data_IF_790114928063
#
_entry.id   IF_790114928063
#
_cell.length_a   1.000
_cell.length_b   1.000
_cell.length_c   1.000
_cell.angle_alpha   90.00
_cell.angle_beta   90.00
_cell.angle_gamma   90.00
#
_symmetry.space_group_name_H-M   'P 1'
#
loop_
_entity.id
_entity.type
_entity.pdbx_description
1 polymer ?
#
# COMPACT_ATOMS: atom_id res chain seq x y z
N UNK A 1 3.25 -14.04 27.71
CA UNK A 1 3.13 -12.55 26.87
C UNK A 1 2.78 -12.53 25.59
N UNK A 2 1.46 -12.66 25.17
CA UNK A 2 0.83 -12.68 23.70
C UNK A 2 1.32 -11.97 22.99
N UNK A 3 2.48 -12.02 22.25
CA UNK A 3 2.82 -10.50 21.32
C UNK A 3 2.14 -10.77 20.22
N UNK A 4 1.17 -9.60 20.34
CA UNK A 4 0.30 -9.20 19.13
C UNK A 4 0.94 -9.60 17.99
N UNK A 5 0.33 -10.37 17.32
CA UNK A 5 0.51 -11.39 15.86
C UNK A 5 0.76 -10.02 14.80
N UNK A 6 1.45 -9.20 14.29
CA UNK A 6 1.81 -8.40 13.10
C UNK A 6 0.20 -7.92 12.28
N UNK A 7 -0.37 -6.74 12.29
CA UNK A 7 -0.96 -6.33 11.48
C UNK A 7 -0.88 -5.74 10.12
N UNK A 8 -0.82 -6.92 8.92
CA UNK A 8 -0.30 -6.75 7.81
C UNK A 8 -1.33 -5.48 7.46
N UNK A 9 -2.49 -6.40 7.54
CA UNK A 9 -3.72 -5.27 6.76
C UNK A 9 -3.96 -3.41 7.20
N UNK A 10 -4.11 -3.70 9.12
CA UNK A 10 -3.35 -2.31 9.67
C UNK A 10 -2.53 -1.64 9.46
N UNK A 11 -1.21 -2.11 8.84
CA UNK A 11 -0.32 -0.81 8.46
C UNK A 11 0.09 -0.51 7.13
N UNK A 12 -0.85 -1.61 6.23
CA UNK A 12 -0.88 -1.35 4.77
C UNK A 12 -2.46 0.00 4.86
N UNK A 13 -2.86 -0.43 5.91
CA UNK A 13 -4.60 1.04 5.17
C UNK A 13 -3.79 1.77 6.36
N UNK A 14 -3.04 1.91 7.19
CA UNK A 14 -2.28 3.48 7.96
C UNK A 14 -1.03 3.83 6.39
N UNK A 15 -0.38 3.46 5.50
CA UNK A 15 0.43 3.75 4.42
C UNK A 15 -0.55 3.94 3.24
N UNK A 16 -2.03 4.10 3.33
CA UNK A 16 -2.88 4.41 2.42
C UNK A 16 -3.13 3.68 1.29
N UNK A 17 -2.83 2.50 1.42
CA UNK A 17 -3.16 1.62 0.42
C UNK A 17 -4.49 1.28 0.62
N UNK A 18 -5.38 1.23 -0.61
CA UNK A 18 -6.88 0.90 -0.94
C UNK A 18 -7.24 -0.45 -0.70
N UNK A 19 -6.97 -0.54 0.88
CA UNK A 19 -7.58 -2.17 1.56
C UNK A 19 -8.84 -2.51 1.92
N UNK A 20 -9.78 -1.24 1.50
CA UNK A 20 -11.21 -1.14 1.83
C UNK A 20 -12.06 -1.79 1.08
N UNK A 21 -10.75 -1.29 -0.30
CA UNK A 21 -11.52 -1.95 -1.59
C UNK A 21 -11.65 -3.09 -2.22
N UNK A 22 -10.48 -4.09 -0.86
CA UNK A 22 -10.48 -5.58 -1.37
C UNK A 22 -11.08 -6.29 -1.16
N UNK A 23 -11.91 -7.25 -1.50
CA UNK A 23 -12.69 -8.60 -1.10
C UNK A 23 -12.40 -9.68 0.07
N UNK A 24 -13.00 -10.06 -0.13
CA UNK A 24 -12.80 -11.32 1.75
C UNK A 24 -11.63 -12.03 1.14
N UNK A 25 -11.56 -12.25 -0.22
CA UNK A 25 -10.72 -13.78 -0.36
C UNK A 25 -9.05 -12.31 -0.55
N UNK A 26 -9.16 -11.48 -0.94
CA UNK A 26 -8.02 -10.65 -1.45
C UNK A 26 -7.18 -10.22 -0.46
N UNK A 27 -8.17 -10.05 1.18
CA UNK A 27 -7.91 -9.46 2.19
C UNK A 27 -7.10 -10.37 3.07
N UNK A 28 -7.74 -11.92 2.60
CA UNK A 28 -6.64 -12.61 3.40
C UNK A 28 -5.35 -13.36 2.73
N UNK A 29 -5.02 -12.63 1.55
CA UNK A 29 -3.98 -12.80 1.05
C UNK A 29 -3.09 -11.62 1.70
N UNK A 30 -3.83 -10.67 1.22
CA UNK A 30 -2.94 -9.19 2.35
C UNK A 30 -2.05 -9.74 3.62
N UNK A 31 -3.50 -10.74 4.49
CA UNK A 31 -3.21 -10.65 5.65
C UNK A 31 -2.31 -11.74 6.21
N UNK A 32 -1.61 -12.17 4.71
CA UNK A 32 -0.51 -13.41 5.00
C UNK A 32 1.08 -12.91 4.56
N UNK A 33 0.90 -11.21 4.40
CA UNK A 33 2.02 -10.84 4.08
C UNK A 33 2.59 -10.45 5.77
N UNK A 34 4.59 -10.67 5.74
CA UNK A 34 5.44 -10.53 6.85
C UNK A 34 5.10 -9.27 7.02
N UNK A 35 5.94 -8.97 8.34
CA UNK A 35 6.30 -7.40 8.12
C UNK A 35 7.38 -7.11 7.26
N UNK A 36 8.22 -7.66 6.97
CA UNK A 36 9.62 -7.48 5.54
C UNK A 36 8.59 -7.15 4.42
N UNK A 37 7.51 -7.50 3.97
CA UNK A 37 6.75 -7.61 2.73
C UNK A 37 5.94 -5.96 3.03
N UNK A 38 5.38 -6.10 4.17
CA UNK A 38 4.47 -4.31 3.92
C UNK A 38 5.92 -3.30 4.18
N UNK A 39 6.70 -3.58 5.26
CA UNK A 39 7.37 -2.89 5.14
C UNK A 39 8.24 -2.45 3.64
N UNK A 40 8.37 -3.27 3.09
CA UNK A 40 8.84 -3.16 0.98
C UNK A 40 7.96 -2.10 0.54
N UNK A 41 6.52 -3.08 0.48
CA UNK A 41 5.09 -2.51 0.34
C UNK A 41 5.25 -1.00 0.31
N UNK A 42 5.49 -0.29 1.77
CA UNK A 42 5.05 0.84 1.79
C UNK A 42 6.46 1.37 1.35
N UNK A 43 7.47 1.30 1.46
CA UNK A 43 9.21 2.05 0.50
C UNK A 43 8.66 2.00 -1.00
N UNK A 44 7.82 1.02 -1.15
CA UNK A 44 7.80 1.15 -2.72
C UNK A 44 6.31 2.09 -3.15
N UNK A 45 5.30 2.15 -2.29
CA UNK A 45 4.61 3.11 -2.70
C UNK A 45 5.07 4.53 -2.33
N UNK A 46 5.61 4.64 -1.34
CA UNK A 46 6.18 6.05 -0.75
C UNK A 46 7.04 6.90 -2.00
N UNK A 47 7.68 5.94 -2.57
CA UNK A 47 8.43 6.27 -3.89
C UNK A 47 8.37 7.05 -5.19
N UNK A 48 6.89 5.64 -5.30
CA UNK A 48 5.97 6.03 -6.82
C UNK A 48 4.73 7.23 -6.54
N UNK A 49 5.05 7.56 -5.26
CA UNK A 49 3.84 9.06 -4.79
C UNK A 49 4.81 10.27 -4.86
N UNK A 50 6.29 9.96 -4.27
CA UNK A 50 7.58 10.93 -4.30
C UNK A 50 7.58 11.25 -6.07
N UNK A 51 7.82 10.53 -7.03
CA UNK A 51 7.59 10.95 -7.99
C UNK A 51 6.33 10.87 -9.06
N UNK A 52 5.08 10.88 -8.39
CA UNK A 52 3.57 10.98 -8.95
C UNK A 52 3.63 13.01 -9.11
N UNK A 53 4.52 13.35 -8.35
CA UNK A 53 4.59 15.22 -8.42
C UNK A 53 5.13 15.35 -9.53
N UNK A 54 5.84 14.55 -10.12
CA UNK A 54 6.68 15.38 -11.46
C UNK A 54 5.57 15.01 -12.63
N UNK A 55 4.43 14.03 -12.79
CA UNK A 55 3.79 13.18 -14.05
C UNK A 55 2.46 14.06 -13.86
N UNK A 56 1.86 14.81 -12.74
CA UNK A 56 0.62 14.90 -12.89
C UNK A 56 0.27 16.67 -13.16
N UNK A 57 1.45 17.07 -13.94
CA UNK A 57 1.78 18.25 -14.77
C UNK A 57 1.76 18.35 -16.29
N UNK A 58 1.43 17.35 -16.88
CA UNK A 58 1.39 17.18 -18.44
C UNK A 58 -0.63 16.90 -18.82
N UNK A 59 -0.93 17.81 -18.30
CA UNK A 59 -1.57 18.33 -19.92
C UNK A 59 -0.97 18.21 -21.22
N UNK A 60 -1.33 16.92 -21.44
CA UNK A 60 -1.06 16.67 -23.03
C UNK A 60 -2.15 17.51 -23.50
N UNK A 61 -2.32 18.88 -24.16
CA UNK A 61 -3.55 19.42 -24.98
C UNK A 61 -2.93 18.61 -26.95
N UNK A 62 -3.79 17.55 -26.66
CA UNK A 62 -4.04 17.19 -28.25
C UNK A 62 -4.29 18.26 -28.89
N UNK A 63 -3.57 19.21 -29.55
CA UNK A 63 -4.11 19.70 -30.72
C UNK A 63 -4.23 19.10 -31.51
#
# INVERSE_FOLDING_TARGET
MNGSAFDALGELRAAGHPIDLLDERQRRVFAELTETEVVLLNSIKKRLDDAAGEVEGQELKLV
#
